data_IF_613341306938
#
_entry.id   IF_613341306938
#
_cell.length_a   1.000
_cell.length_b   1.000
_cell.length_c   1.000
_cell.angle_alpha   90.00
_cell.angle_beta   90.00
_cell.angle_gamma   90.00
#
_symmetry.space_group_name_H-M   'P 1'
#
loop_
_entity.id
_entity.type
_entity.pdbx_description
1 polymer ?
#
# COMPACT_ATOMS: atom_id res chain seq x y z
N UNK A 1 -17.59 -12.24 3.20
CA UNK A 1 -16.23 -11.73 4.03
C UNK A 1 -16.51 -11.47 5.45
N UNK A 2 -17.20 -10.20 6.08
CA UNK A 2 -17.39 -10.06 7.21
C UNK A 2 -18.49 -11.03 7.75
N UNK A 3 -19.26 -11.80 7.39
CA UNK A 3 -20.38 -12.71 8.16
C UNK A 3 -19.49 -13.73 8.79
N UNK A 4 -18.29 -13.76 7.84
CA UNK A 4 -17.54 -15.03 8.27
C UNK A 4 -16.56 -15.02 9.43
N UNK A 5 -16.21 -13.66 9.20
CA UNK A 5 -15.33 -12.98 10.32
C UNK A 5 -16.50 -12.97 11.82
N UNK A 6 -17.58 -12.55 11.78
CA UNK A 6 -18.60 -12.72 12.80
C UNK A 6 -18.40 -13.48 13.27
N UNK A 7 -18.90 -14.83 12.41
CA UNK A 7 -19.18 -16.21 12.54
C UNK A 7 -18.07 -16.97 13.35
N UNK A 8 -16.82 -16.47 13.04
CA UNK A 8 -15.39 -16.56 13.90
C UNK A 8 -15.63 -16.13 15.07
N UNK A 9 -15.87 -14.89 15.51
CA UNK A 9 -15.91 -14.13 16.46
C UNK A 9 -16.59 -15.07 17.35
N UNK A 10 -17.29 -15.41 17.32
CA UNK A 10 -18.80 -15.91 18.08
C UNK A 10 -18.14 -17.34 18.73
N UNK A 11 -17.27 -17.89 17.73
CA UNK A 11 -16.89 -19.03 18.49
C UNK A 11 -15.62 -18.85 19.34
N UNK A 12 -14.92 -17.28 19.41
CA UNK A 12 -13.52 -17.58 20.33
C UNK A 12 -14.27 -17.30 21.80
N UNK A 13 -13.62 -18.64 22.74
CA UNK A 13 -13.28 -18.82 24.23
C UNK A 13 -12.49 -18.21 24.26
N UNK A 14 -11.63 -17.63 24.20
CA UNK A 14 -10.46 -16.83 24.81
C UNK A 14 -9.95 -15.95 24.01
N UNK A 15 -9.42 -14.95 24.52
CA UNK A 15 -8.57 -13.64 24.05
C UNK A 15 -7.41 -13.76 24.80
N UNK A 16 -6.22 -12.90 23.98
CA UNK A 16 -6.45 -11.92 23.27
C UNK A 16 -7.02 -12.99 21.60
N UNK A 17 -7.21 -12.08 20.47
CA UNK A 17 -7.15 -12.58 19.11
C UNK A 17 -6.37 -11.55 17.89
N UNK A 18 -5.98 -12.45 16.78
CA UNK A 18 -5.98 -11.36 16.01
C UNK A 18 -6.67 -11.70 14.62
N UNK A 19 -7.03 -10.92 14.17
CA UNK A 19 -8.12 -11.06 12.87
C UNK A 19 -7.72 -10.12 11.82
N UNK A 20 -7.18 -11.24 10.59
CA UNK A 20 -6.88 -9.64 9.36
C UNK A 20 -7.82 -10.39 8.43
N UNK A 21 -8.63 -8.93 7.63
CA UNK A 21 -9.25 -9.39 6.47
C UNK A 21 -8.76 -8.63 5.54
N UNK A 22 -8.87 -8.49 4.56
CA UNK A 22 -8.44 -8.04 2.97
C UNK A 22 -9.79 -8.30 2.29
N UNK A 23 -9.91 -7.28 2.50
CA UNK A 23 -10.88 -6.40 1.08
C UNK A 23 -9.91 -6.12 -0.60
N UNK A 24 -11.54 -6.62 -1.18
CA UNK A 24 -11.05 -6.84 -2.41
C UNK A 24 -12.20 -5.79 -3.44
N UNK A 25 -12.81 -5.01 -2.73
CA UNK A 25 -13.55 -4.43 -3.51
C UNK A 25 -12.98 -3.28 -4.55
N UNK A 26 -12.63 -2.49 -4.02
CA UNK A 26 -11.60 -1.88 -4.71
C UNK A 26 -10.94 -2.21 -5.41
N UNK A 27 -10.21 -3.47 -5.53
CA UNK A 27 -9.53 -4.10 -6.77
C UNK A 27 -10.33 -4.44 -8.42
N UNK A 28 -10.32 -4.14 -9.36
CA UNK A 28 -10.67 -4.15 -10.18
C UNK A 28 -11.05 -5.77 -11.18
N UNK A 29 -12.12 -5.81 -11.47
CA UNK A 29 -13.85 -4.89 -12.36
C UNK A 29 -14.48 -4.41 -10.75
N UNK A 30 -14.67 -3.41 -11.21
CA UNK A 30 -15.27 -2.46 -10.27
C UNK A 30 -16.70 -2.55 -10.20
N UNK A 31 -17.58 -2.99 -9.81
CA UNK A 31 -18.16 -3.86 -9.46
C UNK A 31 -19.47 -3.13 -8.58
N UNK A 32 -19.44 -2.11 -7.84
CA UNK A 32 -20.11 -1.36 -6.63
C UNK A 32 -21.71 -1.77 -6.65
N UNK A 33 -22.24 -1.77 -5.78
CA UNK A 33 -24.04 -1.94 -5.85
C UNK A 33 -24.42 -0.19 -6.18
N UNK A 34 -25.88 -0.14 -6.63
CA UNK A 34 -25.92 0.56 -7.30
C UNK A 34 -26.26 2.20 -6.41
N UNK A 35 -26.55 1.47 -4.92
CA UNK A 35 -26.37 2.21 -3.77
C UNK A 35 -25.77 3.83 -3.59
N UNK A 36 -24.74 2.48 -3.65
CA UNK A 36 -23.53 3.79 -3.42
C UNK A 36 -23.03 4.48 -4.93
N UNK A 37 -23.43 4.43 -5.94
CA UNK A 37 -23.42 5.30 -7.29
C UNK A 37 -24.50 6.00 -6.85
N UNK A 38 -25.89 5.99 -6.43
CA UNK A 38 -26.52 7.02 -6.28
C UNK A 38 -26.55 7.96 -4.66
N UNK A 39 -25.81 7.22 -3.54
CA UNK A 39 -25.20 7.74 -2.64
C UNK A 39 -24.37 9.10 -2.90
N UNK A 40 -23.33 8.76 -3.95
CA UNK A 40 -22.42 10.28 -4.23
C UNK A 40 -23.05 10.99 -5.46
N UNK A 41 -24.65 10.41 -5.75
CA UNK A 41 -25.34 11.22 -6.97
C UNK A 41 -24.28 11.06 -8.40
N UNK A 42 -24.19 10.23 -8.43
CA UNK A 42 -23.07 9.06 -9.63
C UNK A 42 -23.95 8.20 -10.74
N UNK A 43 -24.10 8.40 -11.92
CA UNK A 43 -24.85 7.81 -12.84
C UNK A 43 -25.16 6.80 -12.47
N UNK A 44 -25.85 5.71 -13.16
CA UNK A 44 -26.33 4.33 -12.82
C UNK A 44 -25.47 3.24 -13.56
N UNK A 45 -25.00 2.78 -13.91
CA UNK A 45 -23.71 1.63 -15.00
C UNK A 45 -25.09 0.36 -14.95
N UNK A 46 -25.23 -0.20 -15.96
CA UNK A 46 -25.48 -1.78 -16.15
C UNK A 46 -24.22 -2.92 -15.85
N UNK A 47 -24.95 -3.87 -15.20
CA UNK A 47 -23.68 -4.71 -14.56
C UNK A 47 -22.58 -5.02 -16.11
N UNK A 48 -23.55 -5.28 -17.05
CA UNK A 48 -22.26 -6.08 -17.97
C UNK A 48 -21.05 -4.76 -18.43
N UNK A 49 -21.63 -3.09 -18.27
CA UNK A 49 -20.55 -1.86 -18.57
C UNK A 49 -19.62 -2.05 -17.12
N UNK A 50 -19.97 -2.23 -16.40
CA UNK A 50 -19.03 -2.48 -15.14
C UNK A 50 -17.71 -3.81 -15.78
N UNK A 51 -18.65 -5.27 -15.62
CA UNK A 51 -17.25 -5.90 -16.08
C UNK A 51 -16.61 -5.73 -17.24
N UNK A 52 -17.25 -4.90 -18.74
CA UNK A 52 -16.55 -4.69 -19.39
C UNK A 52 -15.43 -3.61 -19.41
N UNK A 53 -15.70 -2.73 -18.51
CA UNK A 53 -14.98 -1.72 -18.30
C UNK A 53 -13.83 -2.30 -17.67
N UNK A 54 -13.98 -3.01 -16.45
CA UNK A 54 -12.60 -4.06 -15.76
C UNK A 54 -12.04 -4.73 -16.92
N UNK A 55 -12.48 -5.25 -17.88
CA UNK A 55 -12.25 -6.49 -18.53
C UNK A 55 -11.27 -5.29 -19.75
N UNK A 56 -11.49 -4.30 -20.32
CA UNK A 56 -10.79 -2.95 -21.03
C UNK A 56 -9.69 -2.80 -20.27
N UNK A 57 -9.46 -2.15 -18.77
CA UNK A 57 -8.14 -2.06 -18.31
C UNK A 57 -7.46 -3.29 -18.39
N UNK A 58 -7.83 -4.35 -17.80
CA UNK A 58 -6.88 -5.10 -17.35
C UNK A 58 -6.20 -5.60 -19.08
N UNK A 59 -6.80 -6.14 -20.24
CA UNK A 59 -6.20 -6.09 -21.54
C UNK A 59 -5.68 -5.03 -22.28
N UNK A 60 -4.03 -4.74 -22.50
CA UNK A 60 -3.37 -4.03 -22.57
C UNK A 60 -3.67 -3.26 -23.97
N UNK A 61 -4.07 -4.02 -25.03
CA UNK A 61 -4.80 -3.16 -26.31
C UNK A 61 -5.89 -2.99 -26.37
N UNK A 62 -6.65 -3.24 -25.72
CA UNK A 62 -8.15 -2.52 -25.32
C UNK A 62 -7.47 -1.38 -24.21
N UNK A 63 -7.13 -1.14 -23.33
CA UNK A 63 -6.43 -0.21 -22.43
C UNK A 63 -6.27 1.36 -23.07
N UNK A 64 -5.40 1.19 -24.15
CA UNK A 64 -5.29 1.88 -25.05
C UNK A 64 -6.17 2.57 -26.02
N UNK A 65 -7.48 2.51 -25.39
CA UNK A 65 -8.46 2.68 -26.55
C UNK A 65 -9.44 2.88 -25.49
N UNK A 66 -9.32 3.33 -24.41
CA UNK A 66 -10.33 3.84 -23.61
C UNK A 66 -9.86 5.24 -23.72
N UNK A 67 -11.20 6.03 -23.69
CA UNK A 67 -11.59 7.31 -23.71
C UNK A 67 -11.99 8.07 -22.73
N UNK A 68 -11.46 9.09 -22.55
CA UNK A 68 -11.47 9.67 -21.40
C UNK A 68 -12.68 9.80 -20.84
N UNK A 69 -14.18 9.75 -21.42
CA UNK A 69 -15.49 9.65 -20.75
C UNK A 69 -15.77 7.86 -20.17
N UNK A 70 -14.40 6.80 -20.41
CA UNK A 70 -14.31 6.00 -19.91
C UNK A 70 -13.86 5.88 -18.88
N UNK A 71 -13.00 6.55 -18.72
CA UNK A 71 -12.13 7.10 -17.54
C UNK A 71 -12.64 7.65 -16.45
N UNK A 72 -13.79 8.48 -16.51
CA UNK A 72 -14.69 9.42 -15.90
C UNK A 72 -15.16 8.04 -15.64
N UNK A 73 -16.06 7.33 -16.30
CA UNK A 73 -16.74 5.74 -16.08
C UNK A 73 -16.04 4.97 -14.71
N UNK A 74 -15.05 5.23 -14.64
CA UNK A 74 -14.13 3.99 -14.38
C UNK A 74 -13.70 4.69 -12.84
N UNK A 75 -13.61 5.96 -12.92
CA UNK A 75 -13.45 6.25 -11.72
C UNK A 75 -14.62 6.48 -10.71
N UNK A 76 -15.80 6.70 -10.90
CA UNK A 76 -16.93 6.86 -10.31
C UNK A 76 -17.44 5.31 -10.08
N UNK A 77 -16.48 4.50 -10.99
CA UNK A 77 -16.76 3.45 -10.69
C UNK A 77 -15.85 2.99 -9.19
N UNK A 78 -14.73 2.91 -9.31
CA UNK A 78 -13.90 3.58 -8.62
C UNK A 78 -14.27 3.72 -6.85
N UNK A 79 -14.76 5.01 -6.89
CA UNK A 79 -15.07 5.70 -5.75
C UNK A 79 -16.49 5.57 -5.32
N UNK A 80 -17.32 4.79 -5.88
CA UNK A 80 -18.62 3.53 -5.30
C UNK A 80 -18.06 2.63 -4.56
N UNK A 81 -17.05 2.04 -5.29
CA UNK A 81 -16.19 0.71 -4.54
C UNK A 81 -15.76 1.03 -2.72
N UNK A 82 -15.19 2.37 -2.71
CA UNK A 82 -14.20 2.79 -2.01
C UNK A 82 -15.58 3.28 -0.75
N UNK A 83 -16.56 3.77 -1.12
CA UNK A 83 -17.92 3.96 -0.41
C UNK A 83 -18.32 2.57 0.04
N UNK A 84 -18.88 1.53 -0.91
CA UNK A 84 -19.11 0.47 -0.07
C UNK A 84 -17.96 -0.53 0.62
N UNK A 85 -16.72 -0.23 0.17
CA UNK A 85 -15.88 -0.86 1.50
C UNK A 85 -15.70 0.15 2.73
N UNK A 86 -15.83 1.03 2.90
CA UNK A 86 -16.14 2.16 3.71
C UNK A 86 -17.58 1.48 4.87
N UNK A 87 -18.50 1.34 4.04
CA UNK A 87 -19.44 1.08 4.74
C UNK A 87 -19.45 -0.42 5.47
N UNK A 88 -18.82 -1.07 5.20
CA UNK A 88 -18.31 -2.62 5.44
C UNK A 88 -17.77 -2.60 6.37
N UNK A 89 -16.17 -1.53 5.77
CA UNK A 89 -15.47 -1.66 7.30
C UNK A 89 -16.45 -1.17 8.83
N UNK A 90 -17.02 -0.18 8.58
CA UNK A 90 -17.63 0.57 9.41
C UNK A 90 -18.73 -0.59 9.98
N UNK A 91 -19.50 -1.41 9.30
CA UNK A 91 -20.58 -2.50 9.60
C UNK A 91 -19.59 -3.44 10.95
N UNK A 92 -18.13 -3.78 10.56
CA UNK A 92 -17.38 -4.83 11.05
C UNK A 92 -17.20 -4.11 12.67
N UNK A 93 -16.70 -2.98 12.29
CA UNK A 93 -15.90 -2.15 13.31
C UNK A 93 -17.10 -2.21 14.49
N UNK A 94 -18.09 -1.48 14.16
CA UNK A 94 -19.28 -1.55 14.99
C UNK A 94 -19.79 -2.89 15.83
N UNK A 95 -19.60 -3.83 15.12
CA UNK A 95 -19.93 -5.34 15.73
C UNK A 95 -18.50 -5.58 16.84
N UNK A 96 -17.32 -5.59 16.61
CA UNK A 96 -16.58 -5.91 16.79
C UNK A 96 -16.80 -5.18 18.60
N UNK A 97 -16.24 -3.82 18.35
CA UNK A 97 -16.59 -2.77 19.53
C UNK A 97 -17.42 -2.93 20.49
N UNK A 98 -18.65 -3.09 20.02
CA UNK A 98 -19.97 -3.53 20.97
C UNK A 98 -19.61 -5.07 21.69
N UNK A 99 -18.53 -5.80 21.52
CA UNK A 99 -18.03 -7.18 22.23
C UNK A 99 -16.81 -7.19 22.41
N UNK A 100 -15.87 -6.28 22.11
CA UNK A 100 -14.61 -6.52 22.31
C UNK A 100 -13.66 -5.05 22.30
N UNK A 101 -14.94 -3.90 23.14
CA UNK A 101 -13.88 -2.58 23.31
C UNK A 101 -12.84 -2.29 23.46
N UNK A 102 -11.74 -3.45 23.67
CA UNK A 102 -10.25 -3.12 23.62
C UNK A 102 -9.69 -3.73 22.70
N UNK A 103 -10.02 -3.35 21.42
CA UNK A 103 -9.25 -3.74 20.35
C UNK A 103 -8.21 -2.73 19.60
N UNK A 104 -7.57 -2.86 18.75
CA UNK A 104 -6.75 -2.42 18.28
C UNK A 104 -7.24 -2.22 16.73
N UNK A 105 -7.74 -1.46 15.95
CA UNK A 105 -8.06 -1.90 14.66
C UNK A 105 -7.32 -0.90 13.95
N UNK A 106 -6.64 -1.50 12.79
CA UNK A 106 -5.34 -1.27 11.91
C UNK A 106 -6.06 -1.10 10.22
N UNK A 107 -6.68 0.43 9.88
CA UNK A 107 -6.72 -0.09 8.29
C UNK A 107 -5.84 0.86 7.59
N UNK A 108 -5.27 0.13 6.28
CA UNK A 108 -4.64 0.02 5.16
C UNK A 108 -4.61 -0.37 3.95
N UNK A 109 -3.91 -0.11 3.24
CA UNK A 109 -3.81 -0.31 1.82
C UNK A 109 -2.78 -0.72 1.30
N UNK A 110 -2.43 -2.24 0.20
CA UNK A 110 -1.03 -2.54 -0.02
C UNK A 110 -0.36 -1.60 -0.90
N UNK A 111 -1.07 -0.91 -1.78
CA UNK A 111 -0.61 0.35 -3.30
C UNK A 111 -2.02 0.97 -3.08
N UNK A 112 -2.20 2.08 -3.93
CA UNK A 112 -2.74 2.42 -4.58
C UNK A 112 -3.03 2.43 -6.67
N UNK A 113 -3.65 2.98 -6.79
CA UNK A 113 -4.24 3.18 -8.08
C UNK A 113 -4.25 4.13 -9.19
N UNK A 114 -3.78 3.90 -10.13
CA UNK A 114 -3.75 5.38 -11.36
C UNK A 114 -4.42 5.34 -12.66
N UNK A 115 -5.05 6.75 -12.52
CA UNK A 115 -6.03 7.35 -13.31
C UNK A 115 -5.68 7.88 -14.69
N UNK A 116 -4.29 7.86 -15.46
CA UNK A 116 -4.07 8.20 -16.04
C UNK A 116 -3.15 9.78 -15.54
N UNK A 117 -2.96 9.70 -14.63
CA UNK A 117 -1.78 10.84 -14.12
C UNK A 117 -0.79 11.00 -14.90
N UNK A 118 -0.22 9.74 -14.92
CA UNK A 118 1.38 9.59 -15.63
C UNK A 118 1.00 8.76 -16.96
N UNK A 119 0.01 8.83 -17.77
CA UNK A 119 -0.30 8.20 -18.73
C UNK A 119 -0.72 6.80 -18.72
N UNK A 120 -0.84 5.77 -17.33
CA UNK A 120 -0.87 4.57 -17.54
C UNK A 120 -2.77 4.40 -17.03
N UNK A 121 -3.15 3.38 -16.88
CA UNK A 121 -4.32 3.03 -15.80
C UNK A 121 -3.72 1.90 -15.15
N UNK A 122 -4.75 1.70 -13.56
CA UNK A 122 -3.89 0.48 -13.03
C UNK A 122 -2.53 0.69 -12.34
N UNK A 123 -2.32 0.02 -11.84
CA UNK A 123 -0.96 0.01 -10.44
C UNK A 123 -0.17 -1.24 -11.90
N UNK A 124 0.50 -0.55 -12.46
CA UNK A 124 1.68 -1.02 -13.34
C UNK A 124 2.96 -0.32 -12.79
N UNK A 125 4.57 -0.97 -13.50
CA UNK A 125 5.60 -0.47 -12.33
C UNK A 125 6.04 0.59 -12.64
N UNK A 126 5.33 1.96 -11.79
CA UNK A 126 6.02 2.80 -11.01
C UNK A 126 5.94 3.30 -9.56
N UNK A 127 6.12 4.41 -9.46
CA UNK A 127 6.00 4.53 -8.10
C UNK A 127 6.09 6.13 -7.85
N UNK A 128 4.65 6.60 -8.76
CA UNK A 128 4.13 7.58 -8.33
C UNK A 128 3.07 8.20 -7.44
N UNK A 129 2.74 8.97 -6.28
CA UNK A 129 2.18 9.12 -5.25
C UNK A 129 0.54 8.38 -5.02
N UNK A 130 0.49 8.19 -6.75
CA UNK A 130 -1.29 7.60 -7.06
C UNK A 130 -1.15 6.06 -6.26
N UNK A 131 0.08 5.76 -6.73
CA UNK A 131 0.23 4.28 -6.01
C UNK A 131 1.17 3.79 -4.85
N UNK A 132 1.61 4.97 -4.52
CA UNK A 132 2.52 4.71 -2.94
C UNK A 132 1.77 5.40 -1.87
N UNK A 133 1.00 6.42 -2.06
CA UNK A 133 0.05 7.17 -0.93
C UNK A 133 -1.08 6.32 -0.30
N UNK A 134 -0.76 5.26 0.50
CA UNK A 134 -1.97 4.63 0.73
C UNK A 134 -2.68 5.08 2.30
N UNK A 135 -3.84 4.73 2.64
CA UNK A 135 -4.09 5.09 3.97
C UNK A 135 -3.14 4.55 5.07
N UNK A 136 -3.21 4.88 6.31
CA UNK A 136 -2.91 3.96 7.44
C UNK A 136 -3.04 4.83 7.92
N UNK A 137 -4.54 4.10 9.17
CA UNK A 137 -5.50 4.42 10.17
C UNK A 137 -5.21 3.62 11.27
N UNK A 138 -4.81 3.85 12.60
CA UNK A 138 -4.75 3.38 13.32
C UNK A 138 -6.15 3.98 14.49
N UNK A 139 -6.92 2.68 15.35
CA UNK A 139 -8.38 3.30 16.17
C UNK A 139 -8.22 1.89 17.10
N UNK A 140 -9.48 2.85 17.93
CA UNK A 140 -9.60 2.00 19.37
C UNK A 140 -8.34 2.08 20.61
N UNK A 141 -8.39 0.65 20.72
CA UNK A 141 -7.60 0.82 22.48
C UNK A 141 -6.26 1.48 21.90
N UNK A 142 -5.98 2.50 23.39
CA UNK A 142 -4.45 3.17 23.57
C UNK A 142 -4.19 3.70 22.51
N UNK A 143 -4.83 3.97 21.13
CA UNK A 143 -4.31 5.61 20.25
C UNK A 143 -4.96 6.53 20.54
N UNK A 144 -4.36 7.70 20.72
CA UNK A 144 -4.15 9.04 20.86
C UNK A 144 -4.71 9.52 19.56
N UNK A 145 -5.21 10.64 19.36
CA UNK A 145 -5.45 12.06 18.37
C UNK A 145 -4.68 12.13 17.74
N UNK A 146 -3.72 12.27 16.71
CA UNK A 146 -2.55 12.50 16.22
C UNK A 146 -3.14 12.34 14.95
N UNK A 147 -2.22 13.18 14.00
CA UNK A 147 -1.77 13.12 12.55
C UNK A 147 -0.25 12.81 12.66
N UNK A 148 0.00 11.80 11.53
CA UNK A 148 1.69 11.93 11.55
C UNK A 148 1.72 12.23 10.30
N UNK A 149 2.55 13.50 10.01
CA UNK A 149 2.82 14.24 8.75
C UNK A 149 4.01 13.37 7.90
N UNK A 150 5.43 12.65 8.79
CA UNK A 150 6.37 12.22 7.95
C UNK A 150 5.49 11.11 7.49
N UNK A 151 6.42 10.57 6.31
CA UNK A 151 6.27 9.54 5.64
C UNK A 151 6.61 8.53 6.23
N UNK A 152 5.57 7.36 5.91
CA UNK A 152 6.08 5.96 6.92
C UNK A 152 5.64 4.69 6.10
N UNK A 153 6.57 3.94 5.97
CA UNK A 153 6.20 2.48 5.01
C UNK A 153 5.85 1.80 5.62
N UNK A 154 4.69 0.80 4.92
CA UNK A 154 4.03 -0.37 5.29
C UNK A 154 5.17 -1.26 5.96
N UNK A 155 6.57 -1.24 6.09
CA UNK A 155 7.37 -2.13 6.16
C UNK A 155 7.02 -1.77 8.20
N UNK A 156 6.77 -0.30 8.05
CA UNK A 156 6.59 -0.04 9.67
C UNK A 156 5.37 -0.54 10.56
N UNK A 157 4.24 -0.56 9.67
CA UNK A 157 3.07 -1.54 10.33
C UNK A 157 3.08 -2.73 11.60
N UNK A 158 3.94 -3.52 11.49
CA UNK A 158 3.73 -4.76 12.08
C UNK A 158 5.01 -4.82 13.44
N UNK A 159 5.97 -3.18 13.76
CA UNK A 159 6.28 -3.27 14.39
C UNK A 159 5.86 -2.27 15.15
N UNK A 160 4.82 -1.18 14.83
CA UNK A 160 4.50 -0.38 15.37
C UNK A 160 2.68 -1.26 15.99
N UNK A 161 2.07 -2.35 15.28
CA UNK A 161 1.36 -2.91 16.44
C UNK A 161 1.72 -3.80 17.25
N UNK A 162 2.75 -3.96 17.17
CA UNK A 162 3.79 -4.91 18.10
C UNK A 162 3.20 -3.80 19.34
N UNK A 163 3.73 -2.59 19.45
CA UNK A 163 4.35 -1.77 19.99
C UNK A 163 3.25 -0.92 20.74
N UNK A 164 2.02 -1.20 20.06
CA UNK A 164 0.45 -1.24 20.41
C UNK A 164 0.17 -2.03 21.72
N UNK A 165 0.30 -3.37 21.30
CA UNK A 165 0.06 -4.23 22.30
C UNK A 165 1.45 -4.88 23.84
N UNK A 166 2.46 -4.04 23.88
CA UNK A 166 3.31 -4.15 24.59
C UNK A 166 4.38 -5.03 24.14
N UNK A 167 4.52 -6.00 22.99
CA UNK A 167 5.77 -6.53 22.68
C UNK A 167 6.84 -5.83 22.28
N UNK A 168 7.66 -6.35 23.11
CA UNK A 168 9.19 -5.14 22.76
C UNK A 168 10.04 -6.43 21.83
N UNK A 169 10.13 -6.01 20.69
CA UNK A 169 10.78 -6.82 19.93
C UNK A 169 10.88 -5.99 18.52
N UNK A 170 12.54 -5.46 18.47
CA UNK A 170 12.76 -4.73 17.03
C UNK A 170 13.34 -5.71 15.87
N UNK A 171 13.50 -6.93 15.87
CA UNK A 171 14.70 -7.87 15.21
C UNK A 171 13.67 -8.45 14.29
N UNK A 172 13.12 -8.48 14.61
CA UNK A 172 11.94 -9.78 13.34
C UNK A 172 11.08 -8.89 11.87
N UNK A 173 11.20 -7.76 12.16
CA UNK A 173 10.86 -6.73 11.27
C UNK A 173 12.07 -5.72 10.43
N UNK A 174 11.92 -5.50 9.19
CA UNK A 174 12.76 -4.57 8.64
C UNK A 174 12.51 -2.80 9.00
N UNK A 175 11.36 -3.13 9.02
CA UNK A 175 10.97 -1.54 9.05
C UNK A 175 11.14 -1.53 10.96
N UNK A 176 10.91 -0.07 11.13
CA UNK A 176 10.81 -0.01 12.72
C UNK A 176 9.35 0.70 12.82
N UNK A 177 8.98 1.09 14.36
CA UNK A 177 7.30 1.99 14.65
C UNK A 177 8.15 2.99 13.88
N UNK A 178 6.22 3.72 13.58
CA UNK A 178 6.15 4.84 12.77
C UNK A 178 6.45 6.12 13.52
N UNK A 179 6.41 6.05 14.61
CA UNK A 179 7.10 6.98 15.67
C UNK A 179 8.50 6.84 15.83
N UNK A 180 9.52 6.33 15.24
CA UNK A 180 10.86 6.03 15.49
C UNK A 180 11.39 6.24 14.20
N UNK A 181 10.31 6.25 13.08
CA UNK A 181 10.93 6.18 11.39
C UNK A 181 11.67 7.31 11.17
N UNK A 182 12.71 7.23 10.47
CA UNK A 182 13.39 7.84 9.07
C UNK A 182 12.49 9.69 9.07
N UNK A 183 12.56 10.61 8.32
CA UNK A 183 12.36 11.44 8.31
C UNK A 183 11.94 11.29 6.56
N UNK A 184 12.16 10.03 5.76
CA UNK A 184 12.22 9.58 4.65
C UNK A 184 11.60 8.05 4.53
N UNK A 185 11.23 7.47 3.23
CA UNK A 185 11.26 6.72 2.69
C UNK A 185 11.74 6.28 1.73
N UNK A 186 11.42 4.65 1.60
CA UNK A 186 12.38 4.41 0.14
C UNK A 186 11.18 2.91 -0.44
N UNK A 187 11.14 3.10 -1.26
CA UNK A 187 10.07 2.36 -2.38
C UNK A 187 10.52 1.92 -3.74
N UNK A 188 10.16 0.37 -3.97
CA UNK A 188 11.12 -0.34 -5.11
C UNK A 188 9.85 -1.29 -5.26
N UNK A 189 9.49 -1.51 -6.68
CA UNK A 189 9.47 -2.13 -7.96
C UNK A 189 10.54 -3.02 -8.41
N UNK A 190 10.27 -3.84 -9.00
CA UNK A 190 10.85 -4.83 -9.91
C UNK A 190 10.27 -6.12 -10.76
N UNK A 191 9.80 -6.12 -11.90
CA UNK A 191 9.28 -6.76 -12.58
C UNK A 191 10.35 -6.89 -13.76
N UNK A 192 10.85 -5.81 -14.53
CA UNK A 192 11.62 -6.38 -15.59
C UNK A 192 13.32 -5.88 -15.39
N UNK A 193 13.56 -4.46 -14.54
CA UNK A 193 14.16 -3.45 -14.08
C UNK A 193 13.62 -3.12 -12.65
N UNK A 194 14.60 -2.57 -11.88
CA UNK A 194 14.67 -2.19 -10.45
C UNK A 194 14.19 -0.72 -10.62
N UNK A 195 13.44 -0.23 -10.54
CA UNK A 195 13.18 0.82 -10.08
C UNK A 195 13.15 1.50 -8.13
N UNK A 196 13.80 2.44 -8.08
CA UNK A 196 13.71 3.09 -6.28
C UNK A 196 13.13 4.40 -6.33
N UNK A 197 12.63 4.58 -5.70
CA UNK A 197 12.24 6.26 -5.65
C UNK A 197 12.39 6.30 -3.84
N UNK A 198 13.40 7.33 -3.77
CA UNK A 198 13.11 8.12 -2.47
C UNK A 198 11.73 9.22 -2.12
N UNK A 199 11.44 8.99 -0.83
CA UNK A 199 10.54 9.97 -0.29
C UNK A 199 10.75 10.57 0.65
N UNK A 200 10.49 11.92 1.34
CA UNK A 200 10.89 12.54 2.55
C UNK A 200 9.69 13.93 2.16
N UNK A 201 8.97 14.54 3.20
CA UNK A 201 7.98 15.45 3.44
C UNK A 201 7.88 16.83 2.04
N UNK A 202 9.04 16.97 1.69
CA UNK A 202 9.50 17.70 0.37
C UNK A 202 9.83 17.28 -0.66
N UNK A 203 10.21 16.52 -0.93
CA UNK A 203 11.15 15.75 -2.01
C UNK A 203 10.73 14.11 -2.30
N UNK A 204 10.40 13.91 -3.70
CA UNK A 204 10.57 12.90 -4.39
C UNK A 204 11.41 12.88 -5.53
N UNK A 205 12.34 11.07 -5.49
CA UNK A 205 13.09 11.20 -6.47
C UNK A 205 13.04 9.48 -6.87
N UNK A 206 12.48 9.12 -8.00
CA UNK A 206 12.21 7.94 -8.80
C UNK A 206 14.24 7.95 -9.73
N UNK A 207 14.18 7.14 -9.58
CA UNK A 207 15.44 6.00 -10.52
C UNK A 207 15.14 5.24 -11.17
N UNK A 208 14.97 5.07 -12.15
CA UNK A 208 14.54 3.79 -13.69
C UNK A 208 15.84 4.13 -14.24
N UNK A 209 16.81 3.01 -14.09
CA UNK A 209 17.78 2.90 -14.89
C UNK A 209 19.11 4.08 -14.98
N UNK A 210 19.21 4.59 -15.93
CA UNK A 210 19.74 6.24 -16.30
C UNK A 210 19.15 6.79 -16.08
N UNK A 211 17.80 7.00 -15.80
CA UNK A 211 16.31 7.86 -16.21
C UNK A 211 16.57 8.62 -14.71
N UNK A 212 16.30 9.81 -14.06
CA UNK A 212 15.58 10.28 -12.87
C UNK A 212 15.00 11.01 -12.86
N UNK A 213 14.17 11.06 -12.18
CA UNK A 213 13.28 12.19 -12.04
C UNK A 213 12.82 12.70 -10.73
N UNK A 214 13.01 14.07 -10.45
CA UNK A 214 13.00 14.43 -9.04
C UNK A 214 11.93 15.36 -8.72
N UNK A 215 10.71 15.84 -7.94
CA UNK A 215 10.04 16.23 -7.43
C UNK A 215 9.63 17.26 -6.01
N UNK A 216 9.36 18.52 -6.11
CA UNK A 216 8.47 18.78 -4.89
C UNK A 216 7.39 19.16 -4.81
N UNK A 217 7.03 17.66 -3.68
CA UNK A 217 5.85 17.32 -3.79
C UNK A 217 5.10 18.28 -3.03
N UNK A 218 5.60 19.36 -1.89
CA UNK A 218 4.53 20.34 -1.44
C UNK A 218 4.24 21.67 -2.61
N UNK A 219 5.30 21.46 -3.77
CA UNK A 219 4.84 22.61 -4.79
C UNK A 219 3.83 21.59 -5.94
N UNK A 220 4.32 20.48 -6.15
CA UNK A 220 3.90 20.11 -7.32
C UNK A 220 3.70 18.01 -6.96
N UNK A 221 2.14 18.64 -6.38
CA UNK A 221 1.66 17.14 -5.79
C UNK A 221 1.43 16.01 -6.75
N UNK A 222 0.64 16.51 -7.81
CA UNK A 222 1.03 15.70 -9.40
C UNK A 222 1.96 15.12 -9.79
N UNK A 223 3.22 15.32 -9.38
CA UNK A 223 4.40 14.89 -9.94
C UNK A 223 5.00 15.55 -11.60
N UNK A 224 4.35 16.47 -11.86
CA UNK A 224 4.59 17.04 -13.37
C UNK A 224 5.94 17.70 -13.52
N UNK A 225 6.13 18.67 -12.76
CA UNK A 225 7.52 19.42 -13.18
C UNK A 225 9.24 18.88 -13.16
N UNK A 226 9.50 17.73 -13.61
CA UNK A 226 10.60 17.30 -13.36
C UNK A 226 11.66 17.92 -13.16
N UNK A 227 12.71 18.19 -12.19
CA UNK A 227 13.53 18.94 -11.98
C UNK A 227 14.68 18.18 -11.73
N UNK A 228 15.36 16.82 -12.30
CA UNK A 228 16.39 16.01 -11.78
C UNK A 228 17.46 16.28 -12.78
N UNK A 229 17.49 17.34 -14.11
CA UNK A 229 18.46 17.65 -15.08
C UNK A 229 18.68 19.07 -14.87
N UNK A 230 17.86 19.77 -13.45
CA UNK A 230 18.22 21.43 -13.26
C UNK A 230 19.35 21.80 -12.58
N UNK A 231 20.29 22.50 -12.38
CA UNK A 231 21.70 22.36 -11.84
C UNK A 231 21.67 23.18 -10.44
N UNK A 232 20.45 23.60 -10.74
CA UNK A 232 19.84 24.52 -8.96
C UNK A 232 19.82 23.04 -8.59
N UNK A 233 19.31 21.84 -8.33
CA UNK A 233 19.15 20.78 -7.39
C UNK A 233 20.46 19.97 -7.81
N UNK A 234 21.29 20.05 -8.00
CA UNK A 234 22.24 19.37 -8.32
C UNK A 234 22.87 18.10 -7.57
N UNK A 235 23.29 19.10 -6.31
CA UNK A 235 23.66 18.01 -5.11
C UNK A 235 22.45 17.70 -4.16
N UNK A 236 21.31 17.79 -3.95
CA UNK A 236 20.30 17.39 -3.37
C UNK A 236 19.97 16.11 -4.40
N UNK A 237 19.98 16.03 -5.71
CA UNK A 237 19.43 14.92 -6.40
C UNK A 237 21.15 13.92 -6.12
N UNK A 238 22.68 14.04 -5.92
CA UNK A 238 23.23 13.57 -5.86
C UNK A 238 23.29 13.18 -4.20
N UNK A 239 22.97 14.08 -3.25
CA UNK A 239 22.59 13.44 -1.98
C UNK A 239 21.93 12.19 -1.65
N UNK A 240 20.68 12.16 -2.51
CA UNK A 240 19.26 11.53 -2.04
C UNK A 240 20.42 10.09 -3.53
N UNK A 241 20.63 10.18 -4.34
CA UNK A 241 21.58 9.04 -5.09
C UNK A 241 22.22 8.06 -4.26
N UNK A 242 22.93 8.76 -3.30
CA UNK A 242 24.13 8.18 -2.45
C UNK A 242 23.34 7.29 -1.58
N UNK A 243 21.72 8.25 -1.12
CA UNK A 243 21.45 6.97 0.14
C UNK A 243 20.55 5.69 -0.74
N UNK A 244 19.77 6.25 -1.80
CA UNK A 244 19.54 5.33 -2.32
C UNK A 244 20.69 4.09 -2.51
N UNK A 245 21.93 4.26 -3.15
CA UNK A 245 23.03 3.44 -2.93
C UNK A 245 23.22 2.60 -1.80
N UNK A 246 23.37 3.33 -0.89
CA UNK A 246 23.66 2.82 0.30
C UNK A 246 22.38 1.80 0.92
N UNK A 247 20.98 2.27 1.05
CA UNK A 247 20.13 1.40 1.13
C UNK A 247 20.26 0.36 0.37
N UNK A 248 20.48 0.23 -0.99
CA UNK A 248 20.49 -1.14 -1.89
C UNK A 248 21.67 -1.84 -1.40
N UNK A 249 22.85 -1.48 -1.09
CA UNK A 249 24.12 -2.46 -0.75
C UNK A 249 23.46 -3.03 0.69
N UNK A 250 22.73 -2.63 1.48
CA UNK A 250 22.15 -2.86 2.65
C UNK A 250 21.41 -3.77 2.22
N UNK A 251 20.17 -3.68 1.63
CA UNK A 251 18.97 -4.59 1.37
C UNK A 251 19.79 -5.89 0.58
N UNK A 252 20.68 -5.77 -0.29
CA UNK A 252 21.42 -6.93 -1.17
C UNK A 252 22.45 -7.84 -0.25
N UNK A 253 22.83 -7.46 1.16
CA UNK A 253 23.52 -8.02 2.17
C UNK A 253 22.73 -8.55 3.13
N UNK A 254 21.53 -8.18 3.26
CA UNK A 254 20.51 -8.60 3.96
C UNK A 254 19.88 -9.69 3.40
N UNK A 255 19.63 -9.71 2.39
CA UNK A 255 18.87 -10.21 1.56
C UNK A 255 20.23 -12.01 1.13
N UNK A 256 20.90 -11.51 1.15
CA UNK A 256 22.21 -12.62 1.36
C UNK A 256 22.51 -13.41 2.55
N UNK A 257 22.50 -12.85 3.55
CA UNK A 257 22.11 -13.47 4.77
C UNK A 257 20.72 -14.26 4.74
N UNK A 258 19.99 -13.82 4.43
CA UNK A 258 18.36 -14.14 4.85
C UNK A 258 18.61 -15.62 3.75
N UNK A 259 19.08 -15.80 2.77
CA UNK A 259 19.32 -17.13 1.42
C UNK A 259 20.25 -18.03 2.42
N UNK A 260 21.53 -17.67 3.12
CA UNK A 260 22.53 -18.71 3.61
C UNK A 260 21.55 -19.11 5.06
N UNK A 261 20.92 -18.11 5.61
CA UNK A 261 19.92 -18.65 6.79
C UNK A 261 18.74 -20.03 5.85
N UNK A 262 18.46 -19.72 5.27
CA UNK A 262 17.19 -20.65 4.67
C UNK A 262 18.21 -22.11 3.89
N UNK A 263 18.84 -21.76 3.64
CA UNK A 263 19.76 -23.00 3.28
C UNK A 263 20.43 -23.50 4.64
N UNK A 264 20.13 -22.99 5.54
CA UNK A 264 21.10 -23.61 6.33
C UNK A 264 19.81 -24.46 6.84
N UNK A 265 18.45 -23.76 7.26
CA UNK A 265 17.14 -24.62 7.84
C UNK A 265 16.99 -25.68 6.67
N UNK A 266 16.73 -25.58 5.21
CA UNK A 266 16.58 -26.51 4.48
C UNK A 266 17.45 -27.86 4.78
N UNK A 267 18.76 -27.66 5.42
CA UNK A 267 20.01 -28.61 5.54
C UNK A 267 19.42 -29.60 6.89
N UNK A 268 19.17 -28.28 8.13
CA UNK A 268 18.75 -28.91 9.23
C UNK A 268 17.22 -29.78 8.96
N UNK A 269 15.95 -29.53 7.81
CA UNK A 269 15.10 -30.24 7.90
C UNK A 269 15.53 -31.51 7.46
N UNK A 270 15.91 -31.69 6.00
CA UNK A 270 16.65 -32.78 5.72
C UNK A 270 17.44 -33.69 6.42
N UNK A 271 18.29 -32.64 7.20
CA UNK A 271 18.92 -33.82 8.10
C UNK A 271 17.81 -34.31 9.52
N UNK A 272 16.77 -33.65 9.60
CA UNK A 272 16.12 -34.40 10.65
C UNK A 272 14.95 -35.12 10.14
N UNK A 273 14.69 -34.95 8.60
CA UNK A 273 14.04 -36.05 8.14
C UNK A 273 14.86 -37.36 8.11
N UNK A 274 16.03 -37.32 8.07
CA UNK A 274 16.81 -38.59 7.40
C UNK A 274 17.59 -38.98 8.74
N UNK A 275 17.26 -38.86 9.86
CA UNK A 275 16.94 -39.70 10.64
C UNK A 275 18.30 -41.05 10.70
N UNK A 276 19.45 -40.74 10.19
CA UNK A 276 20.45 -41.39 11.71
C UNK A 276 20.97 -40.61 12.33
#
# INVERSE_FOLDING_TARGET
>A
MNEEAVRWLETLEKEPFFLWIHYMDVHMPYVPPNEQLKELGLKRYSHAKKIWLGQKIDDVKMREKIKDSEIEDYINLYDACIRYTDEQINKLISIIEKKYQDTLFVISADHGEEFREHGDLSHLEKLYDELLHVPLIFYGRNVKHQIVEKPVSLISLSPTILDFIGVNNKNWFQGENVFETDPFIIAETWKQKRITAYRDHTWKFIQNGNNCEFYNIVEDVSETVNLCKKQKYKDEVKKIKNILKEHTSRLEEERRKRETWLQKEKIKTVMKKMKI
#
